data_IF_407716435802
#
_entry.id   IF_407716435802
#
_cell.length_a   1.000
_cell.length_b   1.000
_cell.length_c   1.000
_cell.angle_alpha   90.00
_cell.angle_beta   90.00
_cell.angle_gamma   90.00
#
_symmetry.space_group_name_H-M   'P 1'
#
loop_
_entity.id
_entity.type
_entity.pdbx_description
1 polymer ?
#
# COMPACT_ATOMS: atom_id res chain seq x y z
N UNK A 1 -10.28 42.95 -36.12
CA UNK A 1 -10.54 41.74 -34.92
C UNK A 1 -10.21 40.72 -34.87
N UNK A 2 -8.99 41.03 -36.02
CA UNK A 2 -8.35 39.26 -35.82
C UNK A 2 -7.27 39.10 -35.05
N UNK A 3 -6.81 40.01 -34.70
CA UNK A 3 -5.25 39.72 -33.68
C UNK A 3 -5.85 39.28 -32.04
N UNK A 4 -6.85 39.79 -31.98
CA UNK A 4 -7.59 39.15 -30.64
C UNK A 4 -8.17 37.49 -30.56
N UNK A 5 -8.42 37.03 -31.49
CA UNK A 5 -8.77 35.76 -31.77
C UNK A 5 -8.14 34.35 -31.71
N UNK A 6 -6.39 35.25 -32.65
CA UNK A 6 -5.43 34.40 -32.43
C UNK A 6 -5.11 34.37 -31.22
N UNK A 7 -4.82 35.51 -30.21
CA UNK A 7 -4.16 34.93 -28.60
C UNK A 7 -4.74 34.45 -28.17
N UNK A 8 -6.15 34.15 -27.97
CA UNK A 8 -7.07 33.81 -26.84
C UNK A 8 -6.76 31.94 -27.49
N UNK A 9 -6.35 32.15 -28.72
CA UNK A 9 -5.84 30.02 -29.08
C UNK A 9 -4.73 29.76 -28.81
N UNK A 10 -3.83 30.48 -28.57
CA UNK A 10 -2.73 30.19 -27.96
C UNK A 10 -2.23 29.96 -26.40
N UNK A 11 -3.26 30.89 -25.96
CA UNK A 11 -3.18 30.58 -24.25
C UNK A 11 -4.27 29.24 -24.36
N UNK A 12 -5.00 28.54 -24.80
CA UNK A 12 -5.85 27.38 -24.05
C UNK A 12 -5.09 26.52 -25.11
N UNK A 13 -4.04 26.43 -25.71
CA UNK A 13 -3.34 25.51 -25.84
C UNK A 13 -2.07 24.83 -25.16
N UNK A 14 -1.71 26.13 -24.59
CA UNK A 14 -0.50 26.07 -23.33
C UNK A 14 -1.02 25.50 -21.79
N UNK A 15 -2.32 25.47 -21.91
CA UNK A 15 -3.06 24.84 -20.62
C UNK A 15 -3.14 23.33 -20.70
N UNK A 16 -3.00 22.74 -22.04
CA UNK A 16 -3.04 21.05 -21.71
C UNK A 16 -2.20 20.53 -21.89
N UNK A 17 -1.89 19.86 -20.41
CA UNK A 17 -1.21 18.45 -20.41
C UNK A 17 0.15 18.96 -19.86
N UNK A 18 0.48 19.26 -19.33
CA UNK A 18 1.54 18.38 -18.67
C UNK A 18 1.14 17.14 -17.88
N UNK A 19 1.74 16.15 -18.80
CA UNK A 19 1.55 14.49 -17.36
C UNK A 19 2.22 15.44 -16.30
N UNK A 20 1.49 15.00 -15.76
CA UNK A 20 1.75 15.53 -13.61
C UNK A 20 2.46 13.62 -13.84
N UNK A 21 3.98 13.19 -13.84
CA UNK A 21 4.29 11.98 -13.48
C UNK A 21 4.20 11.89 -12.33
N UNK A 22 2.65 11.79 -11.56
CA UNK A 22 2.78 11.58 -10.04
C UNK A 22 3.33 10.48 -9.98
N UNK A 23 4.94 10.41 -8.78
CA UNK A 23 5.53 9.40 -8.81
C UNK A 23 5.15 8.59 -7.63
N UNK A 24 3.85 8.72 -7.32
CA UNK A 24 2.80 7.95 -6.50
C UNK A 24 1.45 8.71 -6.94
N UNK A 25 -0.06 8.11 -6.85
CA UNK A 25 -0.94 7.64 -6.81
C UNK A 25 -1.75 7.30 -6.03
N UNK A 26 -3.09 7.78 -5.32
CA UNK A 26 -3.55 7.18 -4.31
C UNK A 26 -4.41 5.87 -5.29
N UNK A 27 -4.83 5.13 -4.16
CA UNK A 27 -5.23 3.77 -4.82
C UNK A 27 -6.19 3.27 -3.63
N UNK A 28 -7.65 3.02 -3.97
CA UNK A 28 -8.27 2.23 -3.47
C UNK A 28 -7.55 0.56 -2.33
N UNK A 29 -8.41 -0.12 -2.10
CA UNK A 29 -8.21 -1.30 -1.43
C UNK A 29 -7.59 -2.15 -2.74
N UNK A 30 -6.98 -1.72 -3.18
CA UNK A 30 -6.45 -2.91 -4.22
C UNK A 30 -4.58 -3.06 -4.19
N UNK A 31 -4.09 -3.93 -5.17
CA UNK A 31 -2.46 -3.91 -5.92
C UNK A 31 -2.87 -4.01 -6.75
N UNK A 32 -1.35 -2.93 -7.83
CA UNK A 32 -1.26 -2.96 -8.99
C UNK A 32 -0.15 -4.21 -9.16
N UNK A 33 -0.71 -4.96 -9.49
CA UNK A 33 0.46 -6.49 -9.66
C UNK A 33 1.35 -6.45 -11.28
N UNK A 34 2.69 -7.02 -11.11
CA UNK A 34 3.26 -7.01 -12.17
C UNK A 34 2.52 -7.83 -13.63
N UNK A 35 2.81 -7.23 -14.76
CA UNK A 35 1.99 -8.30 -16.01
C UNK A 35 2.48 -9.69 -15.68
N UNK A 36 1.83 -10.59 -16.24
CA UNK A 36 1.91 -11.86 -16.23
C UNK A 36 2.27 -12.31 -14.87
N UNK A 37 1.60 -11.85 -13.42
CA UNK A 37 1.35 -12.26 -12.14
C UNK A 37 0.55 -13.43 -12.76
N UNK A 38 0.21 -14.22 -11.64
CA UNK A 38 -0.39 -15.67 -11.09
C UNK A 38 -1.75 -15.19 -10.74
N UNK A 39 -2.69 -15.09 -11.66
CA UNK A 39 -4.44 -14.63 -11.38
C UNK A 39 -4.91 -14.72 -10.19
N UNK A 40 -4.25 -16.59 -10.14
CA UNK A 40 -5.13 -16.57 -8.85
C UNK A 40 -4.66 -16.74 -7.82
N UNK A 41 -2.99 -16.51 -7.32
CA UNK A 41 -2.67 -16.19 -6.65
C UNK A 41 -3.02 -14.36 -6.06
N UNK A 42 -2.97 -13.47 -7.34
CA UNK A 42 -3.53 -12.42 -7.48
C UNK A 42 -4.77 -12.06 -6.79
N UNK A 43 -5.97 -12.70 -7.29
CA UNK A 43 -7.48 -12.88 -6.31
C UNK A 43 -7.57 -13.28 -4.88
N UNK A 44 -6.44 -14.08 -4.28
CA UNK A 44 -5.97 -14.85 -2.98
C UNK A 44 -5.37 -13.57 -2.32
N UNK A 45 -4.66 -13.18 -2.90
CA UNK A 45 -4.08 -11.76 -1.70
C UNK A 45 -5.24 -10.61 -1.82
N UNK A 46 -6.03 -10.61 -2.95
CA UNK A 46 -6.97 -9.33 -3.08
C UNK A 46 -8.32 -9.87 -2.05
N UNK A 47 -8.48 -11.16 -2.18
CA UNK A 47 -9.41 -11.53 -0.89
C UNK A 47 -8.83 -10.74 0.34
N UNK A 48 -7.77 -11.26 0.89
CA UNK A 48 -7.15 -10.83 2.03
C UNK A 48 -7.23 -9.16 2.29
N UNK A 49 -6.64 -9.03 1.39
CA UNK A 49 -6.44 -7.44 1.37
C UNK A 49 -8.07 -5.97 1.86
N UNK A 50 -9.21 -7.20 0.78
CA UNK A 50 -10.16 -6.79 0.50
C UNK A 50 -11.53 -6.67 1.57
N UNK A 51 -11.16 -7.45 2.26
CA UNK A 51 -11.69 -7.94 3.65
C UNK A 51 -12.24 -7.20 4.51
N UNK A 52 -13.70 -6.70 5.11
CA UNK A 52 -13.38 -5.88 5.71
C UNK A 52 -13.74 -5.63 7.09
N UNK A 53 -13.23 -6.96 7.72
CA UNK A 53 -12.93 -7.00 9.28
C UNK A 53 -11.60 -6.50 9.02
N UNK A 54 -10.78 -5.79 8.64
CA UNK A 54 -10.07 -4.87 8.27
C UNK A 54 -9.80 -3.75 8.13
N UNK A 55 -9.85 -2.78 9.03
CA UNK A 55 -10.12 -1.75 8.94
C UNK A 55 -8.80 -0.78 7.79
N UNK A 56 -9.40 -0.89 6.56
CA UNK A 56 -8.61 0.37 5.67
C UNK A 56 -8.16 1.86 6.07
N UNK A 57 -7.64 2.36 5.66
CA UNK A 57 -7.48 3.75 6.08
C UNK A 57 -6.45 4.50 4.84
N UNK A 58 -5.83 4.15 3.49
CA UNK A 58 -5.92 4.64 2.26
C UNK A 58 -4.47 3.68 1.88
N UNK A 59 -4.45 3.72 0.54
CA UNK A 59 -3.71 3.07 -0.26
C UNK A 59 -2.90 4.02 -1.73
N UNK A 60 -1.46 3.58 -0.99
CA UNK A 60 -0.95 4.28 -2.50
C UNK A 60 0.14 3.22 -3.71
N UNK A 61 -0.23 3.75 -4.84
CA UNK A 61 0.94 3.38 -5.98
C UNK A 61 1.81 3.99 -5.58
N UNK A 62 3.56 3.10 -5.83
CA UNK A 62 4.46 3.92 -6.11
C UNK A 62 5.52 3.83 -7.14
N UNK A 63 5.42 4.61 -7.98
CA UNK A 63 6.32 4.40 -9.47
C UNK A 63 7.74 4.76 -9.41
N UNK A 64 8.22 4.52 -8.38
CA UNK A 64 9.63 4.64 -7.77
C UNK A 64 10.31 3.14 -8.35
N UNK A 65 11.44 3.51 -9.18
CA UNK A 65 12.16 2.50 -9.46
C UNK A 65 13.21 1.72 -8.29
N UNK A 66 13.81 0.78 -7.47
CA UNK A 66 13.40 -0.58 -8.37
C UNK A 66 12.05 -0.95 -7.85
N UNK A 67 11.79 -0.45 -6.46
CA UNK A 67 10.60 -0.98 -5.58
C UNK A 67 9.25 -0.72 -6.34
N UNK A 68 8.72 -0.47 -7.53
CA UNK A 68 7.84 -0.08 -8.22
C UNK A 68 6.17 -0.96 -7.45
N UNK A 69 5.36 -0.14 -6.44
CA UNK A 69 4.64 -0.84 -5.56
C UNK A 69 3.20 -0.21 -4.91
N UNK A 70 2.89 -1.13 -4.07
CA UNK A 70 1.44 -0.65 -3.63
C UNK A 70 1.78 -0.73 -1.94
N UNK A 71 1.70 0.43 -1.38
CA UNK A 71 1.21 -0.07 0.19
C UNK A 71 -0.32 0.73 0.39
N UNK A 72 -0.92 -0.16 0.74
CA UNK A 72 -2.39 -0.02 1.89
C UNK A 72 -2.10 -0.19 3.34
N UNK A 73 -2.34 0.87 3.99
CA UNK A 73 -2.36 1.59 5.61
C UNK A 73 -3.75 1.30 6.02
N UNK A 74 -3.63 0.17 7.17
CA UNK A 74 -4.36 -0.24 8.12
C UNK A 74 -4.86 0.87 9.40
N UNK A 75 -5.56 0.55 10.28
CA UNK A 75 -5.91 0.50 11.24
C UNK A 75 -6.53 -0.38 12.58
N UNK A 76 -6.44 -0.21 13.63
CA UNK A 76 -7.03 -1.56 14.12
C UNK A 76 -5.89 -1.69 15.65
N UNK A 77 -6.23 -2.96 16.88
CA UNK A 77 -5.60 -3.45 17.50
C UNK A 77 -5.01 -4.53 17.19
N UNK A 78 -3.92 -5.08 18.18
CA UNK A 78 -2.93 -6.25 18.15
C UNK A 78 -3.92 -7.15 17.94
N UNK A 79 -5.47 -7.53 18.06
CA UNK A 79 -6.12 -8.75 17.21
C UNK A 79 -6.53 -8.44 16.05
N UNK A 80 -6.55 -7.28 15.54
CA UNK A 80 -6.90 -7.36 13.90
C UNK A 80 -5.75 -7.77 12.93
N UNK A 81 -4.64 -7.12 13.79
CA UNK A 81 -3.29 -7.46 13.42
C UNK A 81 -2.29 -8.83 12.90
N UNK A 82 -3.21 -9.49 14.27
CA UNK A 82 -3.10 -10.72 14.27
C UNK A 82 -3.62 -11.91 13.27
N UNK A 83 -5.00 -11.55 12.96
CA UNK A 83 -5.71 -12.05 12.34
C UNK A 83 -5.29 -11.71 11.13
N UNK A 84 -5.01 -11.04 10.55
CA UNK A 84 -4.03 -10.41 9.22
C UNK A 84 -2.95 -10.85 9.17
N UNK A 85 -2.03 -11.33 10.09
CA UNK A 85 -1.05 -11.80 9.84
C UNK A 85 -1.13 -13.81 9.51
N UNK A 86 -2.40 -14.24 10.35
CA UNK A 86 -3.26 -15.69 9.59
C UNK A 86 -3.94 -15.54 8.82
N UNK A 87 -4.26 -14.48 8.27
CA UNK A 87 -4.76 -14.23 6.78
C UNK A 87 -3.92 -14.39 5.77
N UNK A 88 -2.97 -13.55 5.87
CA UNK A 88 -1.50 -13.64 4.84
C UNK A 88 -1.21 -14.87 4.80
N UNK A 89 -0.32 -15.66 6.14
CA UNK A 89 0.24 -17.13 6.67
C UNK A 89 -0.77 -17.98 5.27
N UNK A 90 -1.70 -17.34 5.40
CA UNK A 90 -2.70 -18.80 4.50
C UNK A 90 -2.42 -18.87 3.15
N UNK A 91 -1.74 -18.22 2.65
CA UNK A 91 -1.47 -17.41 1.17
C UNK A 91 -0.29 -18.43 0.35
N UNK A 92 -0.38 -19.64 -0.23
CA UNK A 92 -0.29 -20.65 -0.62
C UNK A 92 1.47 -19.87 -1.83
N UNK A 93 2.60 -20.18 -0.93
CA UNK A 93 3.77 -19.97 -2.33
C UNK A 93 3.96 -18.01 -2.26
N UNK A 94 3.30 -17.50 -1.06
CA UNK A 94 3.81 -16.10 -0.80
C UNK A 94 4.24 -15.68 0.89
N UNK A 95 5.77 -15.56 0.75
CA UNK A 95 6.22 -15.15 1.86
C UNK A 95 5.84 -13.50 2.20
N UNK A 96 5.86 -13.56 3.82
CA UNK A 96 5.23 -12.58 4.70
C UNK A 96 6.77 -11.97 5.33
N UNK A 97 6.86 -10.95 5.38
CA UNK A 97 8.16 -9.98 5.80
C UNK A 97 7.45 -9.13 7.09
N UNK A 98 8.20 -9.20 8.48
CA UNK A 98 7.44 -7.95 9.07
C UNK A 98 7.95 -7.06 9.19
N UNK A 99 8.48 -5.59 9.32
CA UNK A 99 8.63 -4.53 8.99
C UNK A 99 8.63 -4.10 10.47
N UNK A 100 9.69 -4.38 11.94
CA UNK A 100 9.43 -3.15 12.89
C UNK A 100 10.23 -1.96 12.60
N UNK A 101 9.43 -0.56 12.65
CA UNK A 101 9.92 0.66 12.40
C UNK A 101 9.62 1.67 13.54
N UNK A 102 10.28 2.86 13.76
CA UNK A 102 9.62 3.54 14.65
C UNK A 102 8.92 4.98 13.81
N UNK A 103 8.26 4.51 13.46
CA UNK A 103 7.47 6.07 12.64
C UNK A 103 6.88 7.15 13.31
N UNK A 104 7.23 8.71 12.20
CA UNK A 104 6.10 10.07 13.14
C UNK A 104 5.21 9.36 13.86
N UNK A 105 4.65 10.02 14.57
CA UNK A 105 3.41 10.09 15.80
C UNK A 105 2.97 11.68 16.00
N UNK A 106 3.03 12.56 15.45
CA UNK A 106 2.85 13.68 16.03
C UNK A 106 1.84 14.47 15.00
N UNK A 107 1.15 15.19 15.75
CA UNK A 107 -0.21 15.85 15.28
C UNK A 107 0.10 15.84 13.71
N UNK A 108 1.28 16.39 13.26
CA UNK A 108 1.32 17.00 11.57
C UNK A 108 0.86 15.58 10.88
N UNK A 109 1.51 14.66 11.31
CA UNK A 109 2.03 13.35 10.63
C UNK A 109 1.55 11.92 11.68
N UNK A 110 0.30 11.48 11.15
CA UNK A 110 0.28 10.33 11.70
C UNK A 110 0.46 8.95 10.92
N UNK A 111 1.79 8.41 10.88
CA UNK A 111 2.06 6.92 10.21
C UNK A 111 1.08 5.87 10.71
N UNK A 112 0.15 4.94 9.84
CA UNK A 112 -0.96 3.95 9.97
C UNK A 112 -0.04 3.32 11.16
N UNK A 113 -0.79 2.58 12.08
CA UNK A 113 -0.84 1.51 13.26
C UNK A 113 0.22 0.40 12.09
N UNK A 114 -0.21 0.03 10.84
CA UNK A 114 0.66 -1.02 10.67
C UNK A 114 0.67 -0.62 8.87
N UNK A 115 1.23 -1.22 7.86
CA UNK A 115 0.89 -0.95 6.40
C UNK A 115 1.19 -2.40 5.81
N UNK A 116 0.73 -2.74 4.46
CA UNK A 116 1.43 -4.23 3.94
C UNK A 116 1.49 -3.70 2.75
N UNK A 117 3.10 -3.67 2.07
CA UNK A 117 3.62 -3.08 1.13
C UNK A 117 4.06 -4.75 0.08
N UNK A 118 3.20 -3.84 -0.88
CA UNK A 118 3.92 -4.95 -2.38
C UNK A 118 4.88 -4.31 -3.15
N UNK A 119 5.38 -4.82 -3.80
CA UNK A 119 6.59 -4.46 -4.33
C UNK A 119 6.85 -5.51 -5.06
N UNK A 120 6.45 -5.01 -6.92
CA UNK A 120 6.74 -5.75 -8.71
C UNK A 120 7.93 -6.44 -8.17
N UNK A 121 9.11 -5.98 -7.76
CA UNK A 121 10.35 -6.58 -7.66
C UNK A 121 10.69 -8.16 -6.97
N UNK A 122 9.54 -8.04 -6.26
CA UNK A 122 9.94 -9.14 -5.07
C UNK A 122 7.92 -9.46 -4.83
N UNK A 123 7.05 -10.16 -5.92
CA UNK A 123 6.21 -10.14 -6.00
C UNK A 123 5.34 -10.85 -5.71
N UNK A 124 5.83 -12.21 -5.17
CA UNK A 124 6.02 -13.49 -3.93
C UNK A 124 6.39 -13.20 -2.41
N UNK A 125 6.57 -12.09 -2.00
CA UNK A 125 6.97 -11.80 -1.13
C UNK A 125 6.70 -10.42 -0.36
N UNK A 126 5.59 -10.86 0.01
CA UNK A 126 4.51 -9.35 1.07
C UNK A 126 5.12 -8.86 2.03
N UNK A 127 5.20 -7.72 2.52
CA UNK A 127 6.00 -6.85 3.35
C UNK A 127 5.02 -6.18 4.34
N UNK A 128 5.03 -6.54 5.97
CA UNK A 128 3.63 -5.69 6.63
C UNK A 128 4.64 -4.87 7.80
N UNK A 129 4.88 -3.76 7.48
CA UNK A 129 5.31 -2.77 8.85
C UNK A 129 4.69 -2.39 9.50
N UNK A 130 5.45 -2.76 10.82
CA UNK A 130 4.26 -1.95 12.32
C UNK A 130 4.96 -1.14 12.62
N UNK A 131 4.28 -0.09 12.88
CA UNK A 131 4.81 1.77 13.15
C UNK A 131 5.26 0.81 14.77
N UNK A 132 5.99 1.40 15.87
CA UNK A 132 6.50 0.92 17.04
C UNK A 132 5.72 2.07 17.98
N UNK A 133 5.74 3.31 17.40
CA UNK A 133 5.24 4.50 18.38
C UNK A 133 3.78 4.59 18.29
N UNK A 134 2.70 3.82 17.51
CA UNK A 134 1.07 3.46 17.31
C UNK A 134 0.52 3.46 18.97
N UNK A 135 -0.10 4.52 18.68
CA UNK A 135 -1.01 4.57 20.44
C UNK A 135 -2.16 3.88 20.46
N UNK A 136 -2.35 3.00 19.24
CA UNK A 136 -3.40 2.45 19.04
C UNK A 136 -3.10 0.77 18.99
N UNK A 137 -1.76 0.49 19.01
CA UNK A 137 -1.34 -0.80 18.66
C UNK A 137 -1.02 -1.53 20.17
N UNK A 138 -1.25 -2.44 20.82
CA UNK A 138 -0.80 -3.32 22.32
C UNK A 138 0.37 -4.32 21.49
N UNK A 139 1.63 -3.31 20.74
CA UNK A 139 2.51 -4.71 20.54
C UNK A 139 3.03 -5.57 21.39
N UNK A 140 2.73 -5.61 22.40
CA UNK A 140 3.03 -6.62 23.31
C UNK A 140 2.07 -8.41 23.31
N UNK A 141 1.09 -7.72 22.82
CA UNK A 141 -0.48 -8.72 22.05
C UNK A 141 0.19 -9.24 21.11
N UNK A 142 1.10 -8.21 20.27
CA UNK A 142 1.28 -8.79 18.32
C UNK A 142 2.36 -9.61 18.78
N UNK A 143 1.21 -10.98 17.82
CA UNK A 143 2.35 -12.29 18.09
C UNK A 143 2.98 -12.44 16.73
N UNK A 144 4.19 -11.93 16.66
CA UNK A 144 5.00 -12.20 15.52
C UNK A 144 5.09 -13.17 15.17
N UNK A 145 5.16 -13.81 13.81
CA UNK A 145 4.84 -14.98 13.38
C UNK A 145 5.94 -15.58 13.03
N UNK A 146 6.35 -17.44 13.85
CA UNK A 146 7.54 -17.71 13.73
C UNK A 146 7.51 -17.72 12.15
N UNK A 147 8.81 -18.08 11.69
CA UNK A 147 9.54 -18.40 10.28
C UNK A 147 10.83 -19.18 10.69
N UNK A 148 10.83 -20.02 9.65
CA UNK A 148 9.83 -20.44 8.53
C UNK A 148 8.63 -20.82 8.54
N UNK A 149 7.67 -20.27 7.89
CA UNK A 149 6.31 -21.28 7.77
C UNK A 149 6.14 -22.49 7.33
N UNK A 150 5.84 -23.40 8.68
CA UNK A 150 6.36 -25.35 8.52
C UNK A 150 5.10 -25.41 7.25
#
# INVERSE_FOLDING_TARGET
MENKLRMVLVIAFVLQSAPLFALSIPIGRDINFPKGYNPGKAEEIRAVIRDERFKFVGGLVSYWEPDFGTRLSFDGDAKSLNDFFTALRGLRGVALRVILYRGRNDELRRDSAWQLDFSQARPDQLAVYLNLNAAGLELEQVKLPDWPAR
#
